data_IF_907318083722
#
_entry.id   IF_907318083722
#
_cell.length_a   1.000
_cell.length_b   1.000
_cell.length_c   1.000
_cell.angle_alpha   90.00
_cell.angle_beta   90.00
_cell.angle_gamma   90.00
#
_symmetry.space_group_name_H-M   'P 1'
#
loop_
_entity.id
_entity.type
_entity.pdbx_description
1 polymer ?
#
# COMPACT_ATOMS: atom_id res chain seq x y z
N UNK A 1 -0.43 30.83 -6.25
CA UNK A 1 -1.22 30.27 -6.09
C UNK A 1 -2.16 30.36 -7.23
N UNK A 2 -3.57 29.25 -7.46
CA UNK A 2 -4.45 29.78 -8.22
C UNK A 2 -5.26 30.91 -7.83
N UNK A 3 -5.42 31.64 -9.30
CA UNK A 3 -6.11 33.44 -8.96
C UNK A 3 -7.14 33.37 -9.37
N UNK A 4 -8.34 33.85 -9.96
CA UNK A 4 -9.73 33.88 -9.78
C UNK A 4 -10.00 33.25 -10.87
N UNK A 5 -9.36 33.57 -12.40
CA UNK A 5 -9.82 32.82 -13.72
C UNK A 5 -9.51 31.10 -13.28
N UNK A 6 -8.41 30.52 -12.50
CA UNK A 6 -8.51 29.18 -12.69
C UNK A 6 -9.50 28.59 -11.62
N UNK A 7 -9.88 29.80 -10.44
CA UNK A 7 -11.34 28.74 -9.98
C UNK A 7 -12.30 29.52 -10.92
N UNK A 8 -12.54 30.16 -11.16
CA UNK A 8 -13.92 30.39 -12.26
C UNK A 8 -14.10 29.13 -13.28
N UNK A 9 -12.65 28.52 -13.73
CA UNK A 9 -12.67 27.47 -14.81
C UNK A 9 -13.18 26.22 -13.77
N UNK A 10 -12.33 25.80 -12.82
CA UNK A 10 -12.75 25.13 -11.75
C UNK A 10 -14.04 24.81 -11.47
N UNK A 11 -14.51 25.95 -11.01
CA UNK A 11 -16.04 26.27 -11.51
C UNK A 11 -17.17 25.82 -12.01
N UNK A 12 -17.04 26.19 -13.47
CA UNK A 12 -17.66 26.06 -14.39
C UNK A 12 -17.41 24.13 -14.89
N UNK A 13 -16.42 23.42 -14.82
CA UNK A 13 -15.77 22.45 -15.01
C UNK A 13 -16.55 20.88 -14.24
N UNK A 14 -16.96 21.76 -12.94
CA UNK A 14 -17.59 21.07 -11.46
C UNK A 14 -18.68 21.11 -12.02
N UNK A 15 -19.41 22.33 -12.50
CA UNK A 15 -21.24 22.18 -13.03
C UNK A 15 -21.66 21.57 -14.08
N UNK A 16 -20.92 20.80 -14.96
CA UNK A 16 -20.99 20.10 -16.13
C UNK A 16 -21.83 18.46 -15.92
N UNK A 17 -21.29 18.37 -14.83
CA UNK A 17 -21.87 16.77 -14.79
C UNK A 17 -23.09 16.50 -13.63
N UNK A 18 -24.36 16.68 -14.15
CA UNK A 18 -25.39 16.99 -13.07
C UNK A 18 -25.51 15.74 -12.53
N UNK A 19 -25.29 14.62 -13.16
CA UNK A 19 -25.09 13.40 -12.12
C UNK A 19 -24.42 12.45 -13.01
N UNK A 20 -23.67 11.71 -11.86
CA UNK A 20 -22.79 10.46 -12.30
C UNK A 20 -23.12 9.18 -11.39
N UNK A 21 -22.58 7.51 -11.93
CA UNK A 21 -22.39 6.58 -10.88
C UNK A 21 -20.76 6.53 -11.30
N UNK A 22 -20.76 6.00 -9.73
CA UNK A 22 -19.95 5.30 -9.22
C UNK A 22 -20.03 3.49 -9.56
N UNK A 23 -18.89 3.11 -9.77
CA UNK A 23 -18.48 1.54 -9.96
C UNK A 23 -17.28 1.33 -9.06
N UNK A 24 -17.04 0.18 -9.04
CA UNK A 24 -15.58 -0.39 -9.05
C UNK A 24 -14.90 -1.50 -9.03
N UNK A 25 -13.88 -1.59 -9.18
CA UNK A 25 -12.88 -2.69 -9.72
C UNK A 25 -11.64 -3.09 -8.54
N UNK A 26 -11.21 -4.36 -8.69
CA UNK A 26 -9.95 -4.48 -7.47
C UNK A 26 -9.23 -5.19 -8.29
N UNK A 27 -7.86 -5.16 -7.97
CA UNK A 27 -6.85 -5.72 -9.00
C UNK A 27 -5.84 -6.01 -7.50
N UNK A 28 -5.22 -6.95 -6.92
CA UNK A 28 -4.29 -6.99 -6.11
C UNK A 28 -4.54 -6.45 -5.18
N UNK A 29 -3.64 -5.39 -5.27
CA UNK A 29 -3.54 -4.05 -3.54
C UNK A 29 -3.93 -2.97 -4.36
N UNK A 30 -4.77 -2.83 -4.92
CA UNK A 30 -5.04 -1.26 -5.98
C UNK A 30 -6.59 -1.75 -6.05
N UNK A 31 -7.38 -0.49 -5.93
CA UNK A 31 -8.99 -0.43 -6.21
C UNK A 31 -8.96 0.42 -6.81
N UNK A 32 -9.85 0.66 -8.57
CA UNK A 32 -10.49 1.44 -9.24
C UNK A 32 -11.57 1.38 -9.11
N UNK A 33 -11.45 2.98 -8.92
CA UNK A 33 -13.44 3.47 -9.16
C UNK A 33 -13.37 4.36 -10.05
N UNK A 34 -14.73 3.86 -10.93
CA UNK A 34 -14.95 4.72 -12.54
C UNK A 34 -16.59 5.61 -11.94
N UNK A 35 -15.82 6.52 -12.79
CA UNK A 35 -16.56 7.63 -12.36
C UNK A 35 -17.38 7.72 -13.89
N UNK A 36 -18.63 6.94 -14.14
CA UNK A 36 -19.64 7.58 -15.12
C UNK A 36 -20.70 8.66 -15.35
N UNK A 37 -20.55 9.80 -16.05
CA UNK A 37 -21.89 10.39 -16.19
C UNK A 37 -23.07 9.58 -16.83
N UNK A 38 -23.65 10.07 -16.39
CA UNK A 38 -25.22 9.95 -16.83
C UNK A 38 -25.56 10.25 -17.73
N UNK A 39 -25.29 11.34 -18.17
CA UNK A 39 -25.55 12.47 -19.47
C UNK A 39 -24.06 12.39 -20.26
N UNK A 40 -24.23 13.06 -21.01
CA UNK A 40 -22.67 13.37 -22.22
C UNK A 40 -21.19 13.54 -21.21
N UNK A 41 -20.76 13.04 -21.44
CA UNK A 41 -19.33 13.45 -21.07
C UNK A 41 -18.30 12.48 -20.76
N UNK A 42 -17.15 12.31 -20.41
CA UNK A 42 -16.27 11.81 -20.46
C UNK A 42 -16.04 10.92 -19.23
N UNK A 43 -15.77 9.39 -19.01
CA UNK A 43 -15.82 8.41 -17.56
C UNK A 43 -13.96 9.32 -16.98
N UNK A 44 -14.21 9.37 -15.95
CA UNK A 44 -12.73 9.48 -14.94
C UNK A 44 -12.84 8.36 -14.33
N UNK A 45 -11.30 7.62 -14.44
CA UNK A 45 -11.00 6.79 -13.16
C UNK A 45 -10.32 7.21 -12.35
N UNK A 46 -10.31 6.43 -10.95
CA UNK A 46 -9.15 6.49 -9.98
C UNK A 46 -8.63 5.42 -9.51
N UNK A 47 -7.38 5.25 -9.53
CA UNK A 47 -6.77 4.56 -8.71
C UNK A 47 -6.24 4.16 -7.41
N UNK A 48 -7.10 3.42 -6.49
CA UNK A 48 -6.47 3.80 -4.85
C UNK A 48 -5.80 2.82 -4.38
N UNK A 49 -4.80 2.90 -3.46
CA UNK A 49 -4.11 2.14 -3.05
C UNK A 49 -4.36 2.20 -1.27
N UNK A 50 -4.85 1.96 0.08
CA UNK A 50 -5.60 2.37 0.80
C UNK A 50 -4.52 2.71 1.77
N UNK A 51 -3.25 1.47 1.78
CA UNK A 51 -2.10 1.93 2.74
C UNK A 51 -2.38 0.99 4.02
N UNK A 52 -2.43 1.36 5.25
CA UNK A 52 -2.70 0.70 6.60
C UNK A 52 -4.34 0.99 7.17
N UNK A 53 -4.95 2.32 6.66
CA UNK A 53 -5.67 2.51 7.35
C UNK A 53 -7.23 2.99 6.20
N UNK A 54 -6.65 2.93 5.21
CA UNK A 54 -7.73 3.48 3.95
C UNK A 54 -8.76 2.76 4.12
N UNK A 55 -10.20 3.25 3.95
CA UNK A 55 -10.98 2.44 3.56
C UNK A 55 -12.74 3.88 3.13
N UNK A 56 -13.16 2.87 2.50
CA UNK A 56 -14.55 3.38 1.90
C UNK A 56 -15.28 3.59 3.38
N UNK A 57 -16.23 4.68 3.33
CA UNK A 57 -17.33 4.42 3.85
C UNK A 57 -18.84 5.21 3.08
N UNK A 58 -19.69 4.54 3.36
CA UNK A 58 -21.05 5.67 2.86
C UNK A 58 -21.72 6.15 4.05
N UNK A 59 -22.01 7.66 4.41
CA UNK A 59 -22.74 7.91 5.57
C UNK A 59 -23.78 9.14 5.34
N UNK A 60 -24.37 9.99 6.11
CA UNK A 60 -25.11 11.12 5.86
C UNK A 60 -23.70 12.22 5.47
N UNK A 61 -24.57 12.98 4.36
CA UNK A 61 -23.89 13.62 4.50
C UNK A 61 -23.32 15.34 5.61
N UNK A 62 -24.32 15.17 6.23
CA UNK A 62 -23.88 15.77 8.09
C UNK A 62 -23.32 15.50 8.56
N UNK A 63 -23.05 14.02 8.61
CA UNK A 63 -22.20 13.37 9.55
C UNK A 63 -20.88 12.68 9.07
N UNK A 64 -19.70 13.41 8.04
CA UNK A 64 -18.60 12.86 8.06
C UNK A 64 -17.56 12.57 8.66
N UNK A 65 -16.78 11.55 8.36
CA UNK A 65 -15.84 11.04 9.26
C UNK A 65 -14.49 12.14 9.36
N UNK A 66 -14.01 12.19 10.30
CA UNK A 66 -13.13 13.11 10.48
C UNK A 66 -11.76 12.87 9.79
N UNK A 67 -11.72 11.90 9.05
CA UNK A 67 -10.97 11.41 8.51
C UNK A 67 -10.87 11.11 7.01
N UNK A 68 -11.74 11.59 6.84
CA UNK A 68 -12.39 11.83 4.95
C UNK A 68 -11.77 12.57 4.24
N UNK A 69 -10.73 12.54 3.37
CA UNK A 69 -10.01 13.13 2.42
C UNK A 69 -10.54 13.56 1.06
N UNK A 70 -10.99 12.28 1.00
CA UNK A 70 -12.03 12.43 -1.09
C UNK A 70 -13.40 11.92 -0.37
N UNK A 71 -14.12 12.60 -1.24
CA UNK A 71 -15.61 12.62 -0.48
C UNK A 71 -16.47 12.58 -2.04
N UNK A 72 -17.60 11.56 -2.41
CA UNK A 72 -18.55 11.91 -3.80
C UNK A 72 -20.03 12.08 -3.06
N UNK A 73 -20.51 12.85 -3.14
CA UNK A 73 -22.01 13.61 -2.94
C UNK A 73 -22.84 12.67 -3.82
N UNK A 74 -23.95 12.24 -3.04
CA UNK A 74 -24.94 12.12 -3.65
C UNK A 74 -26.37 13.33 -4.01
N UNK A 75 -26.66 12.85 -4.88
CA UNK A 75 -28.02 14.00 -5.65
C UNK A 75 -29.54 13.56 -4.70
N UNK A 76 -29.49 12.52 -3.94
CA UNK A 76 -30.62 11.98 -3.09
C UNK A 76 -30.57 13.34 -1.52
N UNK A 77 -31.68 13.39 -1.26
CA UNK A 77 -31.96 14.11 0.12
C UNK A 77 -33.31 13.26 1.05
N UNK A 78 -32.00 13.17 2.18
CA UNK A 78 -30.80 14.09 2.47
C UNK A 78 -30.04 13.61 1.56
N UNK A 79 -28.84 14.61 1.29
CA UNK A 79 -27.62 14.10 0.73
C UNK A 79 -26.56 12.43 1.83
N UNK A 80 -25.90 11.94 1.16
CA UNK A 80 -25.39 11.35 1.89
C UNK A 80 -23.36 11.26 1.08
N UNK A 81 -22.59 11.12 1.48
CA UNK A 81 -21.34 11.31 1.18
C UNK A 81 -20.95 9.99 1.44
N UNK A 82 -20.25 9.19 -0.20
CA UNK A 82 -19.41 7.62 0.21
C UNK A 82 -17.80 8.63 0.08
N UNK A 83 -16.97 8.55 1.30
CA UNK A 83 -15.57 9.15 2.04
C UNK A 83 -14.86 7.86 1.65
N UNK A 84 -13.34 8.39 1.01
CA UNK A 84 -12.26 7.62 1.17
C UNK A 84 -11.80 8.25 2.88
N UNK A 85 -12.02 7.35 3.50
CA UNK A 85 -11.71 7.85 5.28
C UNK A 85 -10.15 7.35 5.46
N UNK A 86 -8.84 7.86 5.63
CA UNK A 86 -7.70 7.12 6.02
C UNK A 86 -7.11 8.02 6.69
N UNK A 87 -7.42 7.90 8.43
CA UNK A 87 -6.63 8.33 9.83
C UNK A 87 -5.08 8.50 9.68
N UNK A 88 -4.50 7.67 8.98
CA UNK A 88 -2.79 7.07 8.60
C UNK A 88 -2.40 8.40 7.94
N UNK A 89 -3.15 8.31 6.80
CA UNK A 89 -2.45 9.35 5.68
C UNK A 89 -1.72 8.48 4.80
N UNK A 90 -1.43 7.37 4.64
CA UNK A 90 -0.78 6.44 3.98
C UNK A 90 -1.49 5.75 2.23
N UNK A 91 -2.74 5.86 2.75
CA UNK A 91 -3.27 5.82 1.49
C UNK A 91 -2.94 6.76 0.15
N UNK A 92 -3.02 6.66 -1.14
CA UNK A 92 -2.49 7.10 -2.34
C UNK A 92 -3.72 6.92 -3.10
N UNK A 93 -4.38 7.90 -3.94
CA UNK A 93 -4.75 7.75 -5.38
C UNK A 93 -4.13 8.57 -6.45
N UNK A 94 -4.59 8.05 -7.77
CA UNK A 94 -4.02 9.12 -8.73
C UNK A 94 -4.97 8.90 -9.95
N UNK A 95 -5.42 9.79 -10.46
CA UNK A 95 -6.52 9.96 -11.91
C UNK A 95 -5.77 8.45 -12.91
N UNK A 96 -6.79 8.60 -13.97
CA UNK A 96 -6.41 7.45 -14.76
C UNK A 96 -6.78 6.23 -14.37
N UNK A 97 -7.11 5.28 -15.71
CA UNK A 97 -7.80 3.72 -15.02
C UNK A 97 -6.18 2.51 -15.13
N UNK A 98 -5.28 3.14 -15.47
CA UNK A 98 -3.66 2.29 -15.45
C UNK A 98 -3.63 1.81 -13.87
N UNK A 99 -3.70 0.44 -14.10
CA UNK A 99 -2.69 -0.38 -12.57
C UNK A 99 -1.54 0.17 -12.43
N UNK A 100 0.02 -0.25 -11.73
CA UNK A 100 0.82 -0.24 -11.00
C UNK A 100 1.62 -0.70 -12.13
N UNK A 101 2.34 -0.44 -13.15
CA UNK A 101 2.91 -1.05 -14.24
C UNK A 101 3.67 -2.21 -13.87
N UNK A 102 4.67 -2.06 -12.33
CA UNK A 102 5.60 -3.45 -11.96
C UNK A 102 4.80 -4.54 -10.82
N UNK A 103 3.23 -4.47 -10.97
CA UNK A 103 2.12 -4.95 -10.65
C UNK A 103 2.19 -6.44 -11.33
N UNK A 104 2.40 -7.73 -10.60
CA UNK A 104 1.89 -8.79 -11.80
C UNK A 104 0.45 -9.12 -11.64
N UNK A 105 -0.45 -9.81 -12.40
CA UNK A 105 -1.65 -10.45 -12.35
C UNK A 105 -2.51 -10.57 -10.73
N UNK A 106 -3.28 -10.21 -10.32
CA UNK A 106 -4.29 -10.31 -9.07
C UNK A 106 -4.35 -12.02 -8.53
N UNK A 107 -3.81 -12.34 -7.53
CA UNK A 107 -4.16 -14.06 -7.10
C UNK A 107 -5.30 -13.87 -6.79
N UNK A 108 -6.47 -13.26 -6.65
CA UNK A 108 -7.98 -13.72 -7.04
C UNK A 108 -8.81 -13.36 -8.16
N UNK A 109 -8.45 -12.56 -8.73
CA UNK A 109 -9.28 -12.34 -10.41
C UNK A 109 -8.40 -12.79 -11.44
N UNK A 110 -6.92 -13.21 -11.25
CA UNK A 110 -6.18 -13.12 -12.13
C UNK A 110 -5.45 -14.95 -12.35
N UNK A 111 -5.95 -15.82 -11.19
CA UNK A 111 -4.96 -17.01 -10.74
C UNK A 111 -4.12 -17.95 -12.03
N UNK A 112 -5.19 -17.93 -13.28
CA UNK A 112 -4.00 -18.82 -14.06
C UNK A 112 -2.90 -17.88 -14.37
N UNK A 113 -3.20 -16.39 -14.68
CA UNK A 113 -2.03 -15.72 -15.15
C UNK A 113 -1.08 -15.03 -14.27
N UNK A 114 -1.22 -15.13 -12.91
CA UNK A 114 -0.95 -15.63 -11.98
C UNK A 114 0.76 -16.45 -11.71
N UNK A 115 0.18 -17.81 -11.54
CA UNK A 115 0.50 -18.98 -11.56
C UNK A 115 1.19 -19.03 -13.07
N UNK A 116 1.21 -18.70 -14.04
CA UNK A 116 2.05 -18.81 -14.93
C UNK A 116 3.55 -17.44 -15.21
N UNK A 117 2.59 -16.34 -14.41
CA UNK A 117 3.85 -15.30 -14.43
C UNK A 117 4.65 -15.96 -13.49
N UNK A 118 4.68 -16.54 -12.67
CA UNK A 118 5.62 -17.45 -11.42
C UNK A 118 6.07 -18.32 -11.80
N UNK A 119 5.74 -19.10 -12.30
CA UNK A 119 6.56 -19.74 -13.15
C UNK A 119 7.02 -20.17 -14.09
N UNK A 120 7.28 -18.67 -15.21
CA UNK A 120 8.39 -18.49 -16.09
C UNK A 120 9.29 -17.80 -15.42
N UNK A 121 9.14 -16.97 -14.62
CA UNK A 121 10.14 -15.87 -13.99
C UNK A 121 11.20 -16.70 -13.09
N UNK A 122 10.65 -17.88 -12.26
CA UNK A 122 11.36 -18.38 -11.29
C UNK A 122 13.34 -18.30 -11.12
N UNK A 123 13.57 -18.09 -12.16
CA UNK A 123 15.27 -17.41 -12.41
C UNK A 123 15.52 -16.14 -11.94
N UNK A 124 14.17 -15.17 -11.71
CA UNK A 124 14.34 -14.01 -11.18
C UNK A 124 14.73 -13.79 -9.72
N UNK A 125 15.56 -12.62 -9.47
CA UNK A 125 16.47 -12.73 -8.43
C UNK A 125 15.38 -12.27 -6.87
N UNK A 126 14.27 -11.60 -7.45
CA UNK A 126 13.22 -11.77 -6.48
C UNK A 126 13.34 -13.80 -5.50
N UNK A 127 13.35 -14.43 -6.58
CA UNK A 127 12.96 -15.90 -6.03
C UNK A 127 14.62 -16.26 -4.91
N UNK A 128 15.48 -15.66 -5.19
CA UNK A 128 16.41 -16.08 -4.11
C UNK A 128 16.47 -15.61 -2.99
N UNK A 129 15.55 -14.83 -2.45
CA UNK A 129 15.24 -14.30 -1.11
C UNK A 129 14.40 -15.22 -0.38
N UNK A 130 14.36 -15.02 1.21
CA UNK A 130 13.24 -16.15 1.90
C UNK A 130 12.16 -16.09 1.27
N UNK A 131 11.35 -17.47 1.27
CA UNK A 131 9.66 -17.17 0.72
C UNK A 131 8.52 -16.54 1.38
N UNK A 132 8.69 -16.01 2.81
CA UNK A 132 8.27 -15.10 3.46
C UNK A 132 8.14 -13.77 2.78
N UNK A 133 9.24 -13.64 2.20
CA UNK A 133 9.62 -11.66 1.51
C UNK A 133 9.08 -11.94 -0.14
N UNK A 134 9.90 -13.00 -0.67
CA UNK A 134 9.17 -13.28 -1.84
C UNK A 134 7.33 -13.47 -2.11
N UNK A 135 6.91 -14.14 -0.77
CA UNK A 135 5.11 -13.77 -0.96
C UNK A 135 4.71 -12.26 -0.76
N UNK A 136 6.02 -11.16 -0.44
CA UNK A 136 4.99 -10.15 -0.45
C UNK A 136 5.83 -9.09 -1.56
N UNK A 137 6.33 -9.70 -2.33
CA UNK A 137 7.05 -8.87 -3.71
C UNK A 137 5.56 -8.97 -4.67
N UNK A 138 4.80 -7.94 -4.95
CA UNK A 138 3.65 -7.75 -5.50
C UNK A 138 3.74 -7.70 -7.39
N UNK A 139 5.17 -7.76 -7.80
CA UNK A 139 5.24 -8.18 -9.20
C UNK A 139 4.67 -9.30 -9.42
N UNK A 140 4.83 -10.20 -8.86
CA UNK A 140 4.53 -11.69 -8.36
C UNK A 140 3.69 -12.41 -7.87
N UNK A 141 3.16 -11.72 -6.38
CA UNK A 141 1.91 -12.17 -5.30
C UNK A 141 1.05 -10.60 -5.29
N UNK A 142 0.43 -9.88 -6.48
CA UNK A 142 -0.23 -8.69 -6.28
C UNK A 142 -1.47 -9.52 -5.65
N UNK A 143 -1.73 -8.47 -4.33
CA UNK A 143 -2.67 -9.58 -3.38
C UNK A 143 -2.16 -9.52 -1.76
N UNK A 144 -0.79 -10.02 -2.14
CA UNK A 144 -0.80 -11.20 -0.73
C UNK A 144 -0.18 -10.33 0.25
N UNK A 145 -0.82 -10.62 1.82
CA UNK A 145 -0.25 -9.57 2.55
C UNK A 145 0.51 -10.20 3.93
N UNK A 146 0.83 -9.59 4.87
CA UNK A 146 1.50 -9.97 5.88
C UNK A 146 0.55 -11.15 6.86
N UNK A 147 -0.62 -10.64 6.92
CA UNK A 147 -1.28 -12.13 7.37
C UNK A 147 -1.60 -13.32 6.37
N UNK A 148 -1.66 -12.87 5.33
CA UNK A 148 -1.75 -14.05 4.11
C UNK A 148 -0.51 -15.02 4.24
N UNK A 149 0.07 -14.24 3.88
CA UNK A 149 1.80 -15.04 4.15
C UNK A 149 2.09 -15.93 5.03
N UNK A 150 1.54 -15.70 6.11
CA UNK A 150 1.95 -16.48 7.45
C UNK A 150 1.14 -17.52 7.78
N UNK A 151 -0.45 -17.34 7.03
CA UNK A 151 -1.48 -18.34 7.23
C UNK A 151 -1.52 -19.17 5.80
N UNK A 152 -0.92 -18.81 5.13
CA UNK A 152 -0.29 -19.21 3.45
C UNK A 152 0.52 -20.45 3.81
N UNK A 153 1.72 -19.99 4.45
CA UNK A 153 3.01 -20.90 4.82
C UNK A 153 2.46 -22.01 5.95
N UNK A 154 1.56 -21.45 6.88
CA UNK A 154 1.37 -22.24 8.02
C UNK A 154 0.39 -23.23 7.64
N UNK A 155 -0.28 -23.59 6.31
CA UNK A 155 -1.15 -24.19 6.23
C UNK A 155 0.17 -25.47 5.27
N UNK A 156 0.69 -25.07 4.72
CA UNK A 156 1.93 -26.20 4.07
C UNK A 156 2.97 -26.72 5.14
N UNK A 157 2.65 -25.73 6.27
CA UNK A 157 4.53 -26.32 7.27
C UNK A 157 5.18 -25.74 6.32
N UNK A 158 5.66 -24.79 5.85
CA UNK A 158 6.71 -24.56 5.07
C UNK A 158 7.56 -23.58 5.96
N UNK A 159 8.72 -23.30 6.26
CA UNK A 159 9.74 -22.72 6.98
C UNK A 159 9.82 -21.09 6.36
N UNK A 160 8.96 -20.14 6.83
CA UNK A 160 9.58 -18.79 6.13
C UNK A 160 10.77 -18.53 5.46
N UNK A 161 11.55 -18.92 6.32
CA UNK A 161 13.27 -18.70 5.87
C UNK A 161 13.53 -19.78 4.85
N UNK A 162 12.86 -20.78 4.07
CA UNK A 162 13.43 -21.55 3.21
C UNK A 162 13.18 -20.39 2.18
N UNK A 163 14.46 -21.10 1.02
CA UNK A 163 15.22 -20.04 -0.16
C UNK A 163 13.91 -20.38 -1.20
N UNK A 164 12.62 -19.49 -1.85
CA UNK A 164 12.25 -18.88 -2.40
C UNK A 164 11.98 -20.11 -3.91
N UNK A 165 13.07 -19.82 -4.62
CA UNK A 165 12.91 -21.01 -5.87
C UNK A 165 13.00 -22.47 -5.33
N UNK A 166 13.83 -22.84 -4.30
CA UNK A 166 13.17 -24.34 -4.36
C UNK A 166 12.86 -24.57 -3.47
N UNK A 167 11.30 -23.61 -3.30
CA UNK A 167 10.15 -23.97 -2.67
C UNK A 167 9.76 -24.60 -3.86
N UNK A 168 9.23 -23.12 -4.47
CA UNK A 168 8.56 -23.19 -5.93
C UNK A 168 9.16 -24.52 -7.08
N UNK A 169 10.55 -24.66 -7.33
CA UNK A 169 11.02 -25.83 -7.58
C UNK A 169 10.03 -27.19 -7.39
N UNK A 170 10.55 -27.41 -6.29
CA UNK A 170 10.33 -28.67 -5.83
C UNK A 170 8.76 -28.94 -6.09
N UNK A 171 7.82 -27.57 -5.98
CA UNK A 171 6.37 -27.92 -6.18
C UNK A 171 6.05 -28.41 -7.75
N UNK A 172 7.05 -27.22 -8.89
CA UNK A 172 6.69 -27.74 -10.08
C UNK A 172 7.12 -29.24 -10.40
N UNK A 173 8.53 -30.20 -9.71
CA UNK A 173 8.40 -31.08 -9.86
C UNK A 173 7.51 -32.15 -9.15
N UNK A 174 7.20 -31.86 -8.18
CA UNK A 174 5.49 -32.58 -7.38
C UNK A 174 4.28 -32.59 -8.27
N UNK A 175 4.09 -31.10 -9.02
CA UNK A 175 3.19 -31.19 -9.76
C UNK A 175 3.12 -32.20 -10.84
N UNK A 176 4.68 -32.04 -11.94
CA UNK A 176 4.63 -32.98 -12.74
C UNK A 176 4.78 -34.34 -12.74
N UNK A 177 5.34 -35.11 -11.53
CA UNK A 177 5.03 -36.26 -11.17
C UNK A 177 3.54 -36.34 -10.91
N UNK A 178 3.04 -35.83 -10.45
CA UNK A 178 1.28 -35.55 -10.21
C UNK A 178 0.66 -36.19 -11.30
N UNK A 179 0.95 -35.06 -12.45
CA UNK A 179 0.20 -34.75 -13.95
C UNK A 179 0.61 -36.28 -14.28
N UNK A 180 2.08 -37.00 -14.46
CA UNK A 180 2.10 -38.47 -15.05
C UNK A 180 1.17 -39.16 -14.23
N UNK A 181 1.51 -39.30 -12.65
CA UNK A 181 0.95 -40.67 -12.03
C UNK A 181 -0.89 -40.08 -12.50
N UNK A 182 -1.07 -38.93 -12.47
CA UNK A 182 -2.79 -38.95 -12.77
C UNK A 182 -3.48 -39.21 -14.03
N UNK A 183 -2.26 -39.82 -14.97
CA UNK A 183 -2.47 -39.99 -16.38
C UNK A 183 -3.35 -41.32 -16.29
N UNK A 184 -3.36 -41.82 -15.66
CA UNK A 184 -4.24 -43.35 -15.72
C UNK A 184 -5.16 -43.17 -14.49
N UNK A 185 -5.49 -42.18 -13.91
CA UNK A 185 -6.89 -42.15 -12.76
C UNK A 185 -7.93 -41.74 -13.30
N UNK A 186 -9.09 -42.05 -13.02
CA UNK A 186 -10.57 -41.42 -13.49
C UNK A 186 -10.38 -40.13 -12.81
N UNK A 187 -11.64 -39.24 -13.45
CA UNK A 187 -11.50 -37.86 -13.42
C UNK A 187 -11.71 -37.65 -11.32
N UNK A 188 -12.90 -38.67 -10.78
CA UNK A 188 -12.93 -38.23 -9.46
C UNK A 188 -11.89 -38.53 -8.36
N UNK A 189 -10.79 -38.99 -8.76
CA UNK A 189 -9.75 -39.48 -8.32
C UNK A 189 -9.07 -38.27 -8.39
N UNK A 190 -8.56 -37.99 -9.51
CA UNK A 190 -7.74 -36.78 -9.42
C UNK A 190 -8.45 -35.63 -8.96
N UNK A 191 -9.84 -35.37 -8.85
CA UNK A 191 -10.54 -34.64 -8.38
C UNK A 191 -10.19 -34.24 -6.62
N UNK A 192 -10.64 -35.67 -6.28
CA UNK A 192 -10.03 -35.67 -4.68
C UNK A 192 -8.72 -35.65 -4.15
N UNK A 193 -7.96 -35.87 -5.20
CA UNK A 193 -6.31 -36.07 -5.01
C UNK A 193 -5.89 -34.70 -5.25
N UNK A 194 -6.12 -33.42 -5.87
CA UNK A 194 -5.80 -32.31 -6.50
C UNK A 194 -6.25 -31.73 -4.57
N UNK A 195 -7.94 -31.79 -4.46
CA UNK A 195 -8.48 -31.28 -3.18
C UNK A 195 -7.52 -31.39 -2.00
N UNK A 196 -7.08 -33.00 -1.88
CA UNK A 196 -6.39 -32.99 -0.33
C UNK A 196 -5.18 -31.96 -0.18
N UNK A 197 -3.89 -32.26 -1.40
CA UNK A 197 -2.70 -31.97 -1.45
C UNK A 197 -2.63 -30.44 -1.78
N UNK A 198 -2.99 -29.28 -1.76
CA UNK A 198 -3.03 -28.24 -2.98
C UNK A 198 -1.44 -27.23 -2.78
N UNK A 199 -1.47 -26.35 -3.65
CA UNK A 199 0.26 -25.82 -3.32
C UNK A 199 0.22 -24.45 -2.69
N UNK A 200 1.69 -23.85 -3.17
CA UNK A 200 1.71 -22.58 -2.37
C UNK A 200 1.27 -21.98 -3.03
N UNK A 201 1.06 -21.97 -4.56
CA UNK A 201 0.22 -21.01 -5.60
C UNK A 201 -1.25 -21.11 -5.49
N UNK A 202 -1.83 -22.01 -5.56
CA UNK A 202 -3.13 -22.65 -5.10
C UNK A 202 -3.83 -22.38 -4.29
N UNK A 203 -2.93 -22.40 -2.97
CA UNK A 203 -3.35 -21.62 -1.66
C UNK A 203 -2.98 -20.05 -1.85
N UNK A 204 -1.98 -19.35 -2.26
CA UNK A 204 -2.28 -18.17 -3.11
C UNK A 204 -3.40 -17.50 -3.25
N UNK A 205 -4.30 -18.55 -3.97
CA UNK A 205 -5.68 -17.74 -4.71
C UNK A 205 -6.68 -18.38 -3.28
N UNK A 206 -6.60 -19.46 -3.11
CA UNK A 206 -7.77 -20.56 -2.39
C UNK A 206 -7.63 -19.82 -0.53
N UNK A 207 -6.85 -18.96 0.27
CA UNK A 207 -6.81 -18.49 1.53
C UNK A 207 -7.25 -17.19 0.99
N UNK A 208 -6.89 -16.17 0.36
CA UNK A 208 -7.98 -15.07 -0.45
C UNK A 208 -9.60 -15.29 -0.45
N UNK A 209 -9.71 -16.44 -1.21
CA UNK A 209 -11.17 -16.77 -1.65
C UNK A 209 -11.84 -17.38 -0.36
N UNK A 210 -11.43 -18.04 0.99
CA UNK A 210 -11.95 -18.33 1.95
C UNK A 210 -12.35 -16.62 2.82
N UNK A 211 -11.79 -15.71 3.05
CA UNK A 211 -11.45 -14.56 3.46
C UNK A 211 -13.04 -13.88 2.87
N UNK A 212 -12.63 -13.45 1.39
CA UNK A 212 -14.23 -13.01 0.67
C UNK A 212 -15.27 -14.26 0.69
N UNK A 213 -15.26 -15.41 1.06
CA UNK A 213 -16.30 -16.55 1.20
C UNK A 213 -17.03 -16.14 2.55
N UNK A 214 -15.92 -15.60 3.20
CA UNK A 214 -17.06 -15.73 5.19
C UNK A 214 -16.94 -14.19 5.51
N UNK A 215 -16.29 -12.95 4.63
CA UNK A 215 -16.68 -11.67 4.93
C UNK A 215 -17.85 -11.19 4.01
N UNK A 216 -19.19 -12.02 3.66
CA UNK A 216 -20.16 -11.62 3.01
C UNK A 216 -20.87 -10.14 3.20
N UNK A 217 -20.61 -9.62 4.71
CA UNK A 217 -21.30 -8.50 5.39
C UNK A 217 -19.89 -7.16 5.83
N UNK A 218 -19.05 -7.35 5.09
CA UNK A 218 -17.76 -5.96 5.88
C UNK A 218 -17.81 -5.04 5.14
N UNK A 219 -18.51 -4.45 4.33
CA UNK A 219 -18.99 -2.96 3.99
C UNK A 219 -19.62 -2.32 5.07
N UNK A 220 -20.40 -2.93 6.18
CA UNK A 220 -20.65 -2.09 7.34
C UNK A 220 -19.68 -1.91 8.62
N UNK A 221 -18.61 -1.04 8.47
CA UNK A 221 -17.88 -1.31 9.63
C UNK A 221 -17.91 -1.04 11.05
N UNK A 222 -19.22 -1.13 11.46
CA UNK A 222 -20.31 -1.02 12.48
C UNK A 222 -20.51 -2.43 13.49
N UNK A 223 -20.55 -3.56 12.05
CA UNK A 223 -20.68 -4.94 12.54
C UNK A 223 -19.32 -5.30 13.54
N UNK A 224 -19.38 -5.46 14.41
CA UNK A 224 -18.21 -5.99 15.83
C UNK A 224 -18.17 -7.49 15.49
N UNK A 225 -19.10 -8.20 15.25
CA UNK A 225 -19.09 -9.60 15.12
C UNK A 225 -18.20 -9.70 13.61
N UNK A 226 -18.55 -9.13 12.34
CA UNK A 226 -16.97 -9.12 11.65
C UNK A 226 -15.91 -9.50 12.03
N UNK A 227 -15.04 -8.59 13.18
CA UNK A 227 -13.62 -8.81 13.29
C UNK A 227 -13.03 -10.01 13.89
N UNK A 228 -14.50 -10.91 15.02
CA UNK A 228 -14.20 -11.60 15.64
C UNK A 228 -14.43 -13.03 15.01
N UNK A 229 -14.97 -12.84 13.68
CA UNK A 229 -15.12 -14.10 12.57
C UNK A 229 -13.67 -14.16 11.69
N UNK A 230 -13.09 -12.65 11.53
CA UNK A 230 -11.93 -13.23 10.91
C UNK A 230 -10.44 -13.26 11.97
N UNK A 231 -11.11 -12.78 13.16
CA UNK A 231 -9.79 -13.14 14.09
C UNK A 231 -10.01 -14.52 14.79
N UNK A 232 -10.94 -15.63 14.61
CA UNK A 232 -11.32 -17.11 13.92
C UNK A 232 -11.18 -17.67 13.26
N UNK A 233 -10.98 -17.26 11.91
CA UNK A 233 -10.49 -17.86 11.04
C UNK A 233 -8.58 -17.61 10.96
N UNK A 234 -8.41 -16.52 11.78
CA UNK A 234 -6.34 -16.75 11.32
C UNK A 234 -6.16 -17.96 12.17
N UNK A 235 -5.33 -18.69 11.81
CA UNK A 235 -4.65 -19.96 12.53
C UNK A 235 -3.34 -19.83 12.96
N UNK A 236 -2.50 -18.93 12.20
CA UNK A 236 -1.10 -18.75 12.70
C UNK A 236 -0.81 -17.14 12.69
N UNK A 237 -1.19 -16.07 12.29
CA UNK A 237 -0.94 -14.90 12.27
C UNK A 237 -1.37 -13.98 13.40
N UNK A 238 -0.83 -13.71 14.53
CA UNK A 238 -1.01 -13.40 15.57
C UNK A 238 -1.82 -14.46 16.53
N UNK A 239 -1.82 -15.57 16.23
CA UNK A 239 -2.25 -16.05 17.54
C UNK A 239 -1.29 -17.17 18.51
N UNK A 240 -1.75 -17.22 19.55
CA UNK A 240 -0.76 -17.49 20.99
C UNK A 240 -0.34 -18.76 20.36
N UNK A 241 0.77 -18.89 21.29
CA UNK A 241 1.65 -20.23 20.83
C UNK A 241 2.72 -19.86 19.98
N UNK A 242 2.36 -19.43 18.97
CA UNK A 242 2.97 -19.75 17.56
C UNK A 242 4.73 -18.57 17.56
N UNK A 243 5.37 -19.05 16.89
CA UNK A 243 6.79 -18.48 16.50
C UNK A 243 6.83 -17.57 15.82
N UNK A 244 7.77 -15.64 16.19
CA UNK A 244 7.87 -14.69 15.42
C UNK A 244 9.03 -14.11 15.11
N UNK A 245 9.53 -13.70 13.89
CA UNK A 245 10.78 -13.31 13.53
C UNK A 245 10.46 -11.98 12.90
N UNK A 246 11.77 -11.03 12.66
CA UNK A 246 11.56 -9.89 11.55
C UNK A 246 11.78 -10.70 10.38
N UNK A 247 11.54 -10.46 9.07
CA UNK A 247 11.99 -10.58 8.21
C UNK A 247 13.48 -9.08 7.55
N UNK A 248 14.00 -9.33 6.99
CA UNK A 248 15.28 -8.35 6.36
C UNK A 248 14.09 -6.96 6.06
N UNK A 249 12.92 -6.49 5.83
CA UNK A 249 12.52 -5.53 5.94
C UNK A 249 11.85 -5.25 6.88
N UNK A 250 12.24 -5.69 8.55
CA UNK A 250 11.66 -5.19 9.41
C UNK A 250 10.31 -6.09 9.97
N UNK A 251 9.14 -6.60 8.91
CA UNK A 251 8.17 -6.49 9.28
C UNK A 251 8.02 -8.41 10.06
N UNK A 252 6.86 -8.23 10.42
CA UNK A 252 7.30 -9.35 11.57
C UNK A 252 6.30 -10.79 10.85
N UNK A 253 6.91 -11.94 10.52
CA UNK A 253 6.24 -13.04 9.98
C UNK A 253 5.94 -13.79 11.32
N UNK A 254 4.59 -14.76 11.02
CA UNK A 254 4.64 -15.38 12.08
C UNK A 254 4.88 -16.62 11.84
N UNK A 255 4.48 -17.61 12.22
CA UNK A 255 4.94 -19.61 11.74
C UNK A 255 4.91 -20.38 12.74
N UNK A 256 5.10 -21.77 12.69
CA UNK A 256 5.16 -22.66 13.86
C UNK A 256 6.29 -23.84 13.16
N UNK A 257 7.30 -24.41 13.99
CA UNK A 257 8.12 -25.12 13.67
C UNK A 257 9.86 -23.99 13.88
N UNK A 258 10.22 -24.77 12.95
CA UNK A 258 11.68 -24.09 12.22
C UNK A 258 11.15 -23.23 11.87
N UNK A 259 12.47 -22.28 11.67
CA UNK A 259 12.35 -20.90 11.10
C UNK A 259 12.89 -21.19 9.04
N UNK A 260 13.53 -22.45 9.07
CA UNK A 260 14.79 -22.05 7.76
C UNK A 260 15.91 -21.53 7.75
N UNK A 261 16.56 -21.94 6.54
CA UNK A 261 18.37 -21.70 6.56
C UNK A 261 18.37 -19.99 6.45
N UNK A 262 17.48 -19.61 5.82
CA UNK A 262 17.82 -18.11 5.70
C UNK A 262 17.34 -16.98 6.87
N UNK A 263 16.81 -17.71 7.79
CA UNK A 263 16.80 -16.95 9.41
C UNK A 263 17.96 -15.83 9.71
N UNK A 264 17.27 -14.50 10.25
CA UNK A 264 18.27 -13.74 10.38
C UNK A 264 19.08 -14.27 12.05
N UNK A 265 20.24 -14.18 11.59
CA UNK A 265 21.54 -14.86 12.65
C UNK A 265 21.17 -14.02 13.61
N UNK A 266 21.28 -14.47 14.97
CA UNK A 266 21.06 -14.01 16.22
C UNK A 266 19.96 -13.00 16.36
N UNK A 267 18.89 -13.29 15.92
CA UNK A 267 17.41 -13.35 16.32
C UNK A 267 16.52 -14.18 16.67
N UNK A 268 16.55 -14.49 18.44
CA UNK A 268 15.83 -15.66 19.12
C UNK A 268 14.13 -15.72 18.47
N UNK A 269 13.72 -16.65 18.49
CA UNK A 269 12.12 -16.38 17.89
C UNK A 269 10.95 -16.51 18.90
N UNK A 270 10.43 -15.17 19.27
CA UNK A 270 9.35 -14.51 20.39
C UNK A 270 8.15 -15.29 19.90
N UNK A 271 7.93 -16.16 20.82
CA UNK A 271 6.76 -16.86 21.52
C UNK A 271 6.17 -15.90 22.15
N UNK A 272 4.68 -15.86 21.47
CA UNK A 272 3.40 -14.95 21.97
C UNK A 272 2.83 -15.48 23.54
N UNK A 273 3.19 -15.49 24.39
CA UNK A 273 2.65 -15.83 25.77
C UNK A 273 1.20 -14.88 25.48
N UNK A 274 0.18 -16.07 26.05
CA UNK A 274 -0.79 -15.40 26.25
C UNK A 274 -0.84 -14.59 27.76
N UNK A 275 -0.78 -13.70 28.07
CA UNK A 275 -1.37 -12.54 28.92
C UNK A 275 -2.78 -12.34 28.75
N UNK A 276 -3.48 -13.21 29.41
CA UNK A 276 -5.03 -13.24 30.37
C UNK A 276 -4.36 -11.87 30.92
N UNK A 277 -4.76 -10.83 30.29
CA UNK A 277 -5.73 -9.98 31.01
C UNK A 277 -6.62 -9.11 31.23
N UNK A 278 -7.81 -9.53 31.98
CA UNK A 278 -8.86 -9.26 32.20
C UNK A 278 -8.93 -7.84 32.22
N UNK A 279 -10.34 -7.56 31.98
CA UNK A 279 -10.75 -6.11 31.53
C UNK A 279 -10.71 -5.34 32.63
N UNK A 280 -10.60 -4.34 33.27
CA UNK A 280 -10.81 -2.99 34.01
C UNK A 280 -12.20 -2.61 33.59
N UNK A 281 -13.17 -2.88 33.67
CA UNK A 281 -14.51 -2.34 33.45
C UNK A 281 -14.78 -0.57 33.51
N UNK A 282 -15.53 0.10 32.76
CA UNK A 282 -15.35 1.44 32.76
C UNK A 282 -15.55 2.17 34.35
N UNK A 283 -14.93 2.99 34.65
CA UNK A 283 -15.35 3.74 36.02
C UNK A 283 -15.39 5.16 35.08
N UNK A 284 -15.91 6.21 35.59
CA UNK A 284 -15.59 7.60 35.50
C UNK A 284 -14.57 8.43 36.07
N UNK A 285 -14.23 9.69 35.29
CA UNK A 285 -13.30 10.44 35.74
C UNK A 285 -13.96 11.66 36.97
N UNK A 286 -14.42 11.12 38.10
CA UNK A 286 -14.57 12.44 38.85
C UNK A 286 -13.27 13.31 39.31
N UNK A 287 -13.74 14.69 39.37
CA UNK A 287 -12.48 15.26 39.64
C UNK A 287 -12.70 15.94 41.50
N UNK A 288 -11.35 15.36 41.55
CA UNK A 288 -11.08 16.11 43.06
C UNK A 288 -9.79 16.52 43.09
N UNK A 289 -9.14 17.43 43.91
CA UNK A 289 -7.91 18.62 44.13
C UNK A 289 -6.83 18.20 45.44
N UNK A 290 -6.06 18.54 44.70
CA UNK A 290 -4.95 18.63 45.98
C UNK A 290 -4.73 18.03 47.12
N UNK A 291 -2.74 17.59 47.18
CA UNK A 291 -1.98 18.29 48.03
C UNK A 291 -0.89 17.74 47.90
N UNK A 292 0.80 18.61 47.91
CA UNK A 292 1.94 18.14 48.01
C UNK A 292 2.26 16.78 49.06
N UNK A 293 3.71 16.35 48.87
CA UNK A 293 4.49 15.99 49.82
C UNK A 293 5.68 15.91 49.48
N UNK A 294 6.69 16.95 49.79
CA UNK A 294 8.27 16.82 49.34
C UNK A 294 8.90 15.80 50.14
N UNK A 295 9.88 15.61 49.46
CA UNK A 295 11.16 14.77 50.37
C UNK A 295 12.64 16.17 50.43
N UNK A 296 13.03 15.64 51.64
CA UNK A 296 14.02 17.04 51.90
C UNK A 296 15.50 16.87 51.15
N UNK A 297 16.07 18.12 51.31
CA UNK A 297 17.94 17.61 51.26
C UNK A 297 18.70 17.93 52.36
N UNK A 298 19.36 17.61 52.83
CA UNK A 298 20.40 18.52 53.98
C UNK A 298 21.50 19.07 53.27
N UNK A 299 21.68 20.32 54.05
CA UNK A 299 22.78 21.35 53.37
C UNK A 299 24.69 21.13 54.85
N UNK A 300 25.18 21.53 54.39
CA UNK A 300 25.99 23.17 54.40
C UNK A 300 27.21 23.04 53.79
N UNK A 301 27.95 23.89 53.31
CA UNK A 301 27.96 25.41 53.87
C UNK A 301 29.46 25.61 54.74
N UNK A 302 30.45 26.47 54.42
CA UNK A 302 29.83 27.94 54.69
C UNK A 302 30.64 29.14 53.15
N UNK A 303 31.06 30.51 53.25
CA UNK A 303 31.32 31.11 52.57
C UNK A 303 32.30 32.18 52.39
N UNK A 304 31.89 33.54 52.00
CA UNK A 304 33.25 34.43 51.73
C UNK A 304 33.31 35.07 50.12
N UNK A 305 33.30 36.34 49.40
CA UNK A 305 32.76 37.19 50.46
C UNK A 305 33.23 38.49 49.21
N UNK A 306 32.76 39.37 49.05
CA UNK A 306 32.88 40.95 48.10
C UNK A 306 32.80 41.20 46.50
N UNK A 307 32.15 41.90 45.75
CA UNK A 307 32.43 43.52 45.40
C UNK A 307 33.66 43.63 44.66
N UNK A 308 34.61 44.48 43.80
CA UNK A 308 32.96 45.25 42.66
C UNK A 308 33.93 45.40 41.66
N UNK A 309 32.90 46.11 40.53
CA UNK A 309 33.04 46.65 38.79
C UNK A 309 34.39 46.52 38.63
N UNK A 310 34.29 46.76 36.64
CA UNK A 310 35.32 47.21 35.47
C UNK A 310 36.62 46.43 35.34
N UNK A 311 36.65 46.06 34.47
CA UNK A 311 37.06 47.31 32.81
C UNK A 311 37.39 46.33 31.28
N UNK A 312 37.42 47.08 30.57
CA UNK A 312 37.82 46.70 28.99
C UNK A 312 37.83 45.14 28.60
N UNK A 313 37.29 45.24 27.21
CA UNK A 313 37.69 43.69 26.86
C UNK A 313 38.75 44.00 25.53
N UNK A 314 39.66 44.25 25.65
CA UNK A 314 40.93 43.91 24.44
C UNK A 314 42.21 43.58 24.47
N UNK A 315 42.57 42.88 24.14
CA UNK A 315 43.48 42.48 22.73
C UNK A 315 43.15 41.34 22.20
N UNK A 316 43.24 40.91 20.95
CA UNK A 316 44.22 41.28 20.23
C UNK A 316 44.87 40.05 19.78
N UNK A 317 45.72 39.61 18.35
CA UNK A 317 45.39 41.06 16.88
C UNK A 317 45.42 39.72 15.75
N UNK A 318 44.49 40.17 15.04
CA UNK A 318 44.69 41.04 14.08
C UNK A 318 45.94 41.02 13.15
N UNK A 319 46.41 41.31 12.07
CA UNK A 319 45.76 41.61 10.77
C UNK A 319 46.25 41.65 9.88
N UNK A 320 45.85 41.68 8.52
CA UNK A 320 46.03 42.52 6.63
C UNK A 320 46.84 41.78 6.11
N UNK A 321 46.73 42.58 4.26
CA UNK A 321 46.36 43.36 4.27
C UNK A 321 46.46 43.72 2.70
N UNK A 322 45.13 43.72 1.83
CA UNK A 322 44.87 44.30 1.02
C UNK A 322 45.62 44.76 -0.40
N UNK A 323 45.07 44.51 -1.65
CA UNK A 323 44.86 45.25 -2.95
C UNK A 323 44.00 44.34 -4.26
N UNK A 324 42.56 45.11 -4.66
CA UNK A 324 43.09 46.39 -5.55
C UNK A 324 43.40 47.07 -6.51
N UNK A 325 42.98 46.72 -7.59
CA UNK A 325 42.09 47.18 -8.75
C UNK A 325 41.81 46.22 -9.74
N UNK A 326 41.26 46.17 -10.78
CA UNK A 326 40.46 47.34 -11.41
C UNK A 326 38.83 46.73 -12.31
N UNK A 327 38.47 47.74 -13.20
CA UNK A 327 37.26 47.95 -13.89
C UNK A 327 37.55 48.10 -15.54
N UNK A 328 37.23 48.41 -16.67
CA UNK A 328 35.77 48.41 -17.12
C UNK A 328 34.82 47.35 -18.00
N UNK A 329 33.82 47.07 -18.83
CA UNK A 329 32.89 48.00 -18.92
C UNK A 329 31.79 47.34 -19.27
N UNK A 330 30.68 48.18 -20.05
CA UNK A 330 29.46 47.10 -20.41
C UNK A 330 28.85 48.19 -21.99
N UNK A 331 27.99 47.50 -22.66
CA UNK A 331 26.78 47.64 -23.66
C UNK A 331 26.03 46.89 -24.27
N UNK A 332 25.10 46.22 -24.15
CA UNK A 332 23.78 46.58 -24.52
C UNK A 332 23.07 46.26 -25.92
N UNK A 333 21.77 45.77 -26.21
CA UNK A 333 21.10 45.56 -27.09
C UNK A 333 21.83 44.21 -28.11
N UNK A 334 20.93 43.81 -28.95
CA UNK A 334 19.27 44.12 -29.69
C UNK A 334 18.67 42.49 -30.08
N UNK A 335 17.59 42.57 -30.14
CA UNK A 335 16.59 41.91 -30.70
C UNK A 335 16.41 41.49 -32.14
N UNK A 336 16.29 40.77 -32.88
CA UNK A 336 15.76 41.01 -34.29
C UNK A 336 14.61 39.69 -34.36
N UNK A 337 13.07 40.16 -34.62
CA UNK A 337 12.16 39.36 -35.12
C UNK A 337 11.43 39.21 -36.59
N UNK A 338 11.50 37.93 -36.88
CA UNK A 338 10.26 37.63 -38.19
C UNK A 338 11.13 37.46 -39.40
N UNK A 339 10.86 36.68 -40.30
CA UNK A 339 9.83 36.95 -40.80
C UNK A 339 9.40 35.49 -42.25
N UNK A 340 8.36 34.94 -42.13
CA UNK A 340 7.65 34.76 -43.03
C UNK A 340 7.92 33.50 -44.04
N UNK A 341 6.71 32.48 -44.00
CA UNK A 341 6.20 31.99 -45.19
C UNK A 341 6.71 31.40 -46.33
N UNK A 342 6.92 30.19 -46.53
CA UNK A 342 6.14 29.37 -47.99
C UNK A 342 5.54 28.37 -48.03
N UNK A 343 4.21 28.84 -48.88
CA UNK A 343 3.62 27.48 -49.30
C UNK A 343 4.27 26.32 -50.38
N UNK A 344 4.06 25.22 -49.86
CA UNK A 344 3.72 24.62 -51.05
C UNK A 344 3.43 22.57 -50.84
N UNK A 345 2.11 22.36 -51.58
CA UNK A 345 1.32 21.46 -51.85
C UNK A 345 2.41 20.38 -53.04
N UNK A 346 2.76 19.56 -52.69
CA UNK A 346 2.79 18.26 -54.30
C UNK A 346 1.63 17.81 -54.29
N UNK A 347 1.59 18.36 -56.16
CA UNK A 347 0.22 18.07 -56.73
C UNK A 347 -0.01 16.68 -57.23
N UNK A 348 -1.36 15.76 -56.86
CA UNK A 348 -1.76 14.16 -57.68
C UNK A 348 -1.41 14.63 -59.44
N UNK A 349 -0.96 13.18 -58.94
CA UNK A 349 -0.75 12.92 -60.89
C UNK A 349 -1.68 12.01 -61.04
N UNK A 350 -3.09 11.67 -61.11
CA UNK A 350 -4.05 10.94 -62.19
C UNK A 350 -3.81 10.98 -63.95
N UNK A 351 -3.93 9.64 -64.50
CA UNK A 351 -4.07 9.48 -65.60
C UNK A 351 -3.13 8.16 -65.66
N UNK A 352 -4.14 6.93 -66.29
CA UNK A 352 -5.38 6.72 -67.43
C UNK A 352 -4.72 5.51 -68.23
N UNK A 353 -5.18 4.60 -68.31
CA UNK A 353 -7.04 4.34 -68.99
C UNK A 353 -7.04 2.68 -68.06
N UNK A 354 -8.34 1.84 -68.00
CA UNK A 354 -9.27 0.97 -68.56
C UNK A 354 -9.12 1.13 -69.64
N UNK A 355 -10.24 -0.14 -70.16
CA UNK A 355 -11.11 -0.85 -69.82
C UNK A 355 -11.65 -1.98 -69.63
N UNK A 356 -12.43 -2.59 -69.27
CA UNK A 356 -13.14 -3.63 -69.81
C UNK A 356 -14.31 -4.17 -68.41
N UNK A 357 -15.65 -4.53 -69.07
CA UNK A 357 -16.41 -4.13 -69.47
C UNK A 357 -17.93 -3.95 -68.73
#
# INVERSE_FOLDING_TARGET
>A
MPECPELHLAGRYINEAEAYRISATARGKELRLTLAPLGSGATQDLVFRFGMSGSFRLCPAAELPRHAHLRFLTSESPPRALCFVDVRRFGSWRLGDAWQLDRGPCVVSEYQAFRENVMKNLDDKAFDKPICEALLNQKFFNGIGNYLRAEILYRLKIPPFEKARTVLEAMKDQEQTRRKKNSSLTLSKKLKQMRNNPDLLELCHAVPMEVIATEKNLLDPDHSDNYAAFKNWLQCYLVPGMSSLRDHNGRTIWFQGEPGPMAPKGQRSRKKRAQLKADPEALTPEVTTRASKRRPKTAEKPPESAEEVADGPRKGRARGRKKATAAPALSQAEVPVKAKRSRQTPARRRRGAAPAV
#
